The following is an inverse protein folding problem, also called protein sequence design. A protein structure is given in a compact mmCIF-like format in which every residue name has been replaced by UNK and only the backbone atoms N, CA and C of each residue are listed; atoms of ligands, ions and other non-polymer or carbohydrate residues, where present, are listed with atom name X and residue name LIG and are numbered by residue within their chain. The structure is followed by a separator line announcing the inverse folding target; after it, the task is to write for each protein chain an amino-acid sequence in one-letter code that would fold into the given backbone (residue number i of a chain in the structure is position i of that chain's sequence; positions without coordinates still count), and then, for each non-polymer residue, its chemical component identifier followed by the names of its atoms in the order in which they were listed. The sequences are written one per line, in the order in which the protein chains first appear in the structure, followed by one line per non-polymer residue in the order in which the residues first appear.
data_IF_820567452666
#
_entry.id   IF_820567452666
#
_cell.length_a   1.000
_cell.length_b   1.000
_cell.length_c   1.000
_cell.angle_alpha   90.00
_cell.angle_beta   90.00
_cell.angle_gamma   90.00
#
_symmetry.space_group_name_H-M   'P 1'
#
loop_
_entity.id
_entity.type
_entity.pdbx_description
1 polymer ?
#
# COMPACT_ATOMS: atom_id res chain seq x y z
N UNK A 1 25.33 -1.37 -13.90
CA UNK A 1 25.87 -3.08 -14.11
C UNK A 1 24.85 -3.47 -13.28
N UNK A 2 23.60 -3.57 -13.84
CA UNK A 2 22.19 -4.07 -12.40
C UNK A 2 22.04 -5.69 -12.80
N UNK A 3 22.83 -6.02 -13.80
CA UNK A 3 22.90 -7.66 -13.69
C UNK A 3 24.32 -8.45 -12.49
N UNK A 4 25.14 -7.80 -12.41
CA UNK A 4 26.26 -7.69 -11.67
C UNK A 4 25.86 -7.63 -9.94
N UNK A 5 24.60 -7.34 -9.67
CA UNK A 5 24.54 -7.24 -8.56
C UNK A 5 23.18 -8.21 -7.62
N UNK A 6 22.72 -8.96 -8.80
CA UNK A 6 21.74 -10.20 -8.88
C UNK A 6 22.33 -11.39 -9.57
N UNK A 7 22.24 -12.37 -8.45
CA UNK A 7 23.20 -13.51 -9.13
C UNK A 7 21.64 -14.32 -10.04
N UNK A 8 22.53 -15.26 -10.68
CA UNK A 8 21.68 -15.66 -12.02
C UNK A 8 20.28 -16.06 -11.49
N UNK A 9 20.42 -16.38 -10.56
CA UNK A 9 19.31 -17.48 -9.85
C UNK A 9 17.85 -16.69 -9.19
N UNK A 10 18.40 -15.74 -9.67
CA UNK A 10 16.72 -14.50 -9.83
C UNK A 10 16.64 -14.37 -10.76
N UNK A 11 17.28 -14.18 -11.99
CA UNK A 11 16.61 -13.83 -13.16
C UNK A 11 16.12 -15.11 -13.52
N UNK A 12 16.51 -16.22 -13.46
CA UNK A 12 16.27 -18.08 -13.87
C UNK A 12 14.96 -17.98 -13.08
N UNK A 13 14.55 -17.66 -11.69
CA UNK A 13 13.53 -17.51 -10.58
C UNK A 13 12.31 -16.85 -11.67
N UNK A 14 12.52 -15.51 -11.86
CA UNK A 14 11.36 -14.80 -12.63
C UNK A 14 11.26 -15.47 -13.82
N UNK A 15 11.89 -16.13 -14.71
CA UNK A 15 11.46 -16.20 -15.88
C UNK A 15 10.41 -17.68 -15.67
N UNK A 16 11.01 -18.85 -14.73
CA UNK A 16 10.93 -19.93 -15.20
C UNK A 16 10.25 -21.35 -13.95
N UNK A 17 10.80 -20.27 -12.55
CA UNK A 17 9.73 -21.33 -11.37
C UNK A 17 9.04 -19.98 -10.41
N UNK A 18 9.05 -18.81 -10.83
CA UNK A 18 7.82 -17.90 -10.52
C UNK A 18 6.71 -18.64 -11.03
N UNK A 19 5.86 -18.98 -9.73
CA UNK A 19 4.04 -18.76 -10.28
C UNK A 19 3.12 -17.40 -9.36
N UNK A 20 2.29 -16.94 -10.10
CA UNK A 20 1.79 -15.91 -9.89
C UNK A 20 0.41 -16.46 -9.69
N UNK A 21 -0.08 -17.94 -9.42
CA UNK A 21 -1.84 -17.90 -9.88
C UNK A 21 -1.95 -18.12 -8.34
N UNK A 22 -2.88 -17.93 -8.21
CA UNK A 22 -3.72 -18.00 -7.01
C UNK A 22 -4.89 -19.37 -6.56
N UNK A 23 -5.06 -19.60 -5.58
CA UNK A 23 -6.15 -20.56 -5.53
C UNK A 23 -7.28 -19.86 -4.64
N UNK A 24 -8.85 -19.68 -4.73
CA UNK A 24 -9.52 -18.58 -4.60
C UNK A 24 -11.05 -20.26 -3.87
N UNK A 25 -11.38 -20.14 -2.00
CA UNK A 25 -12.05 -21.24 -2.13
C UNK A 25 -11.40 -21.57 -0.66
N UNK A 26 -11.90 -22.39 -0.64
CA UNK A 26 -12.13 -23.29 1.27
C UNK A 26 -10.57 -24.07 0.62
N UNK A 27 -9.08 -24.08 1.41
CA UNK A 27 -8.08 -24.65 1.84
C UNK A 27 -8.68 -26.22 2.33
N UNK A 28 -9.32 -25.99 3.19
CA UNK A 28 -9.63 -27.21 4.08
C UNK A 28 -8.71 -28.18 4.89
N UNK A 29 -8.87 -29.36 5.42
CA UNK A 29 -7.62 -29.18 6.20
C UNK A 29 -6.48 -30.17 5.51
N UNK A 30 -5.05 -29.59 5.74
CA UNK A 30 -4.04 -30.19 4.79
C UNK A 30 -3.30 -31.35 4.91
N UNK A 31 -3.87 -31.65 6.22
CA UNK A 31 -3.27 -33.10 6.85
C UNK A 31 -4.00 -34.10 6.35
N UNK A 32 -5.33 -33.85 6.19
CA UNK A 32 -6.24 -34.72 5.57
C UNK A 32 -6.61 -35.34 3.75
N UNK A 33 -5.69 -36.04 3.23
CA UNK A 33 -6.37 -35.80 1.46
C UNK A 33 -7.55 -36.54 1.01
N UNK A 34 -8.46 -35.45 1.06
CA UNK A 34 -9.54 -35.02 0.73
C UNK A 34 -9.98 -34.58 -0.58
N UNK A 35 -10.90 -34.93 -1.98
CA UNK A 35 -11.04 -34.47 -2.78
C UNK A 35 -11.36 -32.99 -3.07
N UNK A 36 -12.39 -32.81 -1.81
CA UNK A 36 -12.63 -31.41 -1.52
C UNK A 36 -11.64 -30.54 -1.45
N UNK A 37 -10.79 -30.97 -1.02
CA UNK A 37 -9.45 -29.72 -0.88
C UNK A 37 -9.20 -29.11 -2.25
N UNK A 38 -9.62 -29.65 -3.08
CA UNK A 38 -9.26 -29.36 -4.75
C UNK A 38 -10.31 -28.75 -5.40
N UNK A 39 -11.14 -28.42 -4.65
CA UNK A 39 -12.23 -27.55 -4.89
C UNK A 39 -12.33 -26.14 -5.08
N UNK A 40 -11.08 -25.57 -5.75
CA UNK A 40 -10.90 -23.84 -5.28
C UNK A 40 -10.54 -23.71 -6.95
N UNK A 41 -11.10 -22.28 -7.27
CA UNK A 41 -11.11 -21.48 -8.17
C UNK A 41 -9.57 -21.17 -8.05
N UNK A 42 -9.10 -21.40 -9.38
CA UNK A 42 -8.03 -21.36 -9.76
C UNK A 42 -7.85 -19.81 -10.83
N UNK A 43 -6.98 -18.67 -10.65
CA UNK A 43 -7.16 -17.63 -11.10
C UNK A 43 -5.43 -17.08 -11.57
N UNK A 44 -4.79 -17.02 -12.94
CA UNK A 44 -3.53 -16.94 -13.34
C UNK A 44 -2.78 -15.30 -12.42
N UNK A 45 -3.49 -14.56 -12.08
CA UNK A 45 -3.02 -13.11 -11.43
C UNK A 45 -3.92 -12.63 -10.19
N UNK A 46 -3.66 -12.08 -9.52
CA UNK A 46 -3.97 -11.64 -8.37
C UNK A 46 -4.21 -10.43 -8.21
N UNK A 47 -3.95 -9.77 -9.71
CA UNK A 47 -5.01 -8.17 -9.40
C UNK A 47 -6.03 -8.88 -10.50
N UNK A 48 -7.45 -8.32 -9.97
CA UNK A 48 -8.66 -8.75 -10.72
C UNK A 48 -9.07 -7.07 -11.45
N UNK A 49 -9.59 -7.63 -12.95
CA UNK A 49 -9.99 -6.69 -13.72
C UNK A 49 -11.80 -6.33 -12.62
N UNK A 50 -12.61 -5.22 -13.29
CA UNK A 50 -13.75 -5.27 -12.47
C UNK A 50 -14.15 -6.22 -13.33
N UNK A 51 -13.79 -6.68 -14.40
CA UNK A 51 -15.50 -7.80 -15.03
C UNK A 51 -14.99 -9.30 -14.00
N UNK A 52 -13.60 -9.60 -13.68
CA UNK A 52 -13.46 -10.92 -12.87
C UNK A 52 -13.77 -10.50 -11.60
N UNK A 53 -14.06 -9.54 -11.11
CA UNK A 53 -14.27 -9.69 -10.00
C UNK A 53 -15.86 -9.56 -9.71
N UNK A 54 -16.53 -9.17 -10.82
CA UNK A 54 -18.05 -9.07 -11.24
C UNK A 54 -18.48 -10.51 -11.43
N UNK A 55 -17.85 -10.99 -12.35
CA UNK A 55 -17.94 -12.61 -12.09
C UNK A 55 -18.17 -13.56 -11.01
N UNK A 56 -16.84 -13.27 -10.48
CA UNK A 56 -16.68 -13.85 -8.75
C UNK A 56 -17.55 -13.63 -7.99
N UNK A 57 -18.07 -12.44 -7.78
CA UNK A 57 -19.31 -11.85 -6.78
C UNK A 57 -20.68 -12.43 -7.35
N UNK A 58 -21.13 -12.72 -8.67
CA UNK A 58 -22.24 -13.60 -9.24
C UNK A 58 -21.82 -15.00 -9.30
N UNK A 59 -20.85 -15.97 -8.95
CA UNK A 59 -20.94 -17.16 -9.21
C UNK A 59 -21.86 -17.73 -8.35
N UNK A 60 -22.35 -18.86 -9.11
CA UNK A 60 -22.91 -19.74 -8.79
C UNK A 60 -22.70 -21.50 -8.66
N UNK A 61 -21.29 -21.77 -8.68
CA UNK A 61 -21.04 -22.94 -8.62
C UNK A 61 -20.96 -23.83 -7.58
N UNK A 62 -21.19 -25.04 -7.53
CA UNK A 62 -21.51 -25.59 -6.08
C UNK A 62 -20.33 -25.65 -5.45
N UNK A 63 -20.25 -25.64 -3.97
CA UNK A 63 -18.99 -25.69 -3.57
C UNK A 63 -18.29 -24.33 -2.49
N UNK A 64 -18.77 -22.94 -3.75
CA UNK A 64 -18.71 -21.71 -3.72
C UNK A 64 -19.47 -20.36 -2.75
N UNK A 65 -19.52 -19.61 -1.94
CA UNK A 65 -20.61 -19.23 -1.23
C UNK A 65 -19.62 -17.48 -1.29
N UNK A 66 -20.43 -16.64 -2.07
CA UNK A 66 -19.68 -15.69 -1.80
C UNK A 66 -20.30 -14.34 -0.89
N UNK A 67 -19.44 -13.80 -0.18
CA UNK A 67 -20.18 -12.86 0.42
C UNK A 67 -19.32 -11.41 0.30
N UNK A 68 -19.82 -10.61 0.53
CA UNK A 68 -19.37 -9.07 0.23
C UNK A 68 -19.76 -8.10 1.69
N UNK A 69 -18.79 -7.90 2.38
CA UNK A 69 -18.39 -7.17 3.28
C UNK A 69 -17.95 -5.81 3.55
N UNK A 70 -19.01 -4.67 3.53
CA UNK A 70 -18.18 -2.85 3.37
C UNK A 70 -17.27 -2.86 4.67
N UNK A 71 -16.55 -2.27 3.67
CA UNK A 71 -15.30 -1.79 4.71
C UNK A 71 -15.58 -0.24 4.94
N UNK A 72 -16.60 0.15 5.09
CA UNK A 72 -16.96 1.87 5.29
C UNK A 72 -17.29 2.04 6.58
N UNK A 73 -17.55 2.99 7.26
CA UNK A 73 -18.07 3.03 8.58
C UNK A 73 -18.69 4.94 8.35
N UNK A 74 -19.55 4.87 9.41
CA UNK A 74 -20.01 6.58 9.67
C UNK A 74 -18.64 7.06 10.57
N UNK A 75 -18.67 8.31 9.18
CA UNK A 75 -17.77 9.32 9.84
C UNK A 75 -17.59 9.57 11.86
N UNK A 76 -19.03 9.11 12.30
CA UNK A 76 -19.31 9.91 13.73
C UNK A 76 -18.80 8.59 14.84
N UNK A 77 -18.48 7.17 14.11
CA UNK A 77 -18.08 6.01 14.45
C UNK A 77 -16.73 6.43 14.63
N UNK A 78 -15.82 5.39 16.47
CA UNK A 78 -14.13 5.34 15.78
C UNK A 78 -13.90 4.42 14.79
N UNK A 79 -12.42 4.57 14.67
CA UNK A 79 -11.82 2.95 13.49
C UNK A 79 -11.73 1.75 14.02
N UNK A 80 -11.57 1.92 15.55
CA UNK A 80 -11.72 0.58 16.27
C UNK A 80 -12.99 -0.06 16.17
N UNK A 81 -14.53 0.93 16.69
CA UNK A 81 -15.42 0.17 16.70
C UNK A 81 -15.72 -0.76 15.14
N UNK A 82 -15.67 0.50 13.79
CA UNK A 82 -15.60 -0.21 12.92
C UNK A 82 -15.33 -1.11 12.31
N UNK A 83 -13.54 -1.67 12.97
CA UNK A 83 -13.45 -2.87 12.34
C UNK A 83 -13.61 -4.31 13.38
N UNK A 84 -14.68 -3.62 15.28
CA UNK A 84 -14.97 -4.96 15.64
C UNK A 84 -16.29 -5.15 14.60
N UNK A 85 -17.36 -4.18 14.16
CA UNK A 85 -18.22 -4.64 13.48
C UNK A 85 -17.52 -5.37 12.14
N UNK A 86 -16.89 -5.31 11.64
CA UNK A 86 -15.82 -6.06 9.93
C UNK A 86 -15.80 -7.26 10.83
N UNK A 87 -15.35 -7.86 12.02
CA UNK A 87 -15.07 -8.92 12.13
C UNK A 87 -16.84 -9.83 13.08
N UNK A 88 -17.80 -9.05 13.24
CA UNK A 88 -19.03 -9.62 13.64
C UNK A 88 -19.65 -10.09 12.12
N UNK A 89 -19.34 -9.10 11.31
CA UNK A 89 -20.21 -9.02 9.70
C UNK A 89 -19.37 -10.32 9.51
N UNK A 90 -17.71 -10.81 9.07
CA UNK A 90 -17.39 -11.89 8.89
C UNK A 90 -17.41 -13.15 9.19
N UNK A 91 -17.64 -13.40 10.88
CA UNK A 91 -18.18 -14.01 11.66
C UNK A 91 -19.96 -14.31 11.28
N UNK A 92 -20.37 -13.99 11.00
CA UNK A 92 -22.02 -13.81 10.75
C UNK A 92 -21.88 -14.51 9.07
N UNK A 93 -21.15 -13.85 8.23
CA UNK A 93 -20.58 -14.69 7.13
C UNK A 93 -20.28 -15.80 6.87
N UNK A 94 -19.36 -16.39 7.61
CA UNK A 94 -19.18 -17.77 7.85
C UNK A 94 -19.62 -18.24 8.73
N UNK A 95 -20.37 -18.39 9.64
CA UNK A 95 -21.50 -18.77 9.96
C UNK A 95 -22.53 -19.51 8.80
N UNK A 96 -22.98 -18.50 7.49
CA UNK A 96 -24.09 -18.66 6.49
C UNK A 96 -23.21 -19.17 5.77
N UNK A 97 -21.90 -20.06 5.77
CA UNK A 97 -21.16 -21.14 5.01
C UNK A 97 -20.41 -19.98 3.63
N UNK A 98 -20.25 -18.65 4.27
CA UNK A 98 -19.46 -17.93 2.93
C UNK A 98 -17.98 -18.29 3.13
N UNK A 99 -17.66 -18.80 2.01
CA UNK A 99 -16.11 -19.11 2.03
C UNK A 99 -15.52 -18.11 0.57
N UNK A 100 -15.84 -17.58 0.45
CA UNK A 100 -15.04 -16.42 -0.24
C UNK A 100 -15.55 -15.16 -0.14
N UNK A 101 -15.00 -13.99 0.96
CA UNK A 101 -15.38 -12.79 1.30
C UNK A 101 -14.19 -11.64 0.58
N UNK A 102 -15.38 -10.87 0.40
CA UNK A 102 -14.76 -9.53 -0.66
C UNK A 102 -15.07 -8.91 0.49
N UNK A 103 -13.85 -8.08 0.28
CA UNK A 103 -13.42 -6.62 1.45
C UNK A 103 -14.11 -5.46 0.43
N UNK A 104 -14.99 -4.88 0.73
CA UNK A 104 -15.33 -3.53 -0.28
C UNK A 104 -15.16 -1.93 0.23
N UNK A 105 -14.57 -1.30 -0.34
CA UNK A 105 -14.55 0.25 0.02
C UNK A 105 -15.54 1.01 -0.41
N UNK A 106 -16.64 0.69 -1.63
CA UNK A 106 -17.07 1.17 -2.32
C UNK A 106 -18.32 1.59 -1.49
N UNK A 107 -19.03 2.85 -2.20
CA UNK A 107 -19.45 3.41 -1.31
C UNK A 107 -19.11 4.48 0.14
N UNK A 108 -18.13 4.57 -0.30
CA UNK A 108 -17.38 5.92 0.22
C UNK A 108 -18.67 7.12 -0.34
N UNK A 109 -18.51 8.21 0.77
CA UNK A 109 -19.33 9.20 0.46
C UNK A 109 -19.18 10.77 1.62
N UNK A 110 -19.63 11.49 1.63
CA UNK A 110 -19.21 12.47 2.76
C UNK A 110 -19.84 11.91 4.29
N UNK A 111 -20.49 11.25 4.56
CA UNK A 111 -21.15 10.73 5.66
C UNK A 111 -20.24 9.53 5.77
N UNK A 112 -19.81 8.45 4.77
CA UNK A 112 -19.29 7.45 4.94
C UNK A 112 -17.51 7.36 4.86
N UNK A 113 -16.55 6.82 5.90
CA UNK A 113 -15.62 6.95 5.71
C UNK A 113 -14.63 5.31 5.25
N UNK A 114 -13.76 5.20 4.83
CA UNK A 114 -13.25 3.64 4.58
C UNK A 114 -12.18 3.54 5.39
N UNK A 115 -12.39 2.07 5.86
CA UNK A 115 -11.15 1.67 6.84
C UNK A 115 -10.02 1.65 5.54
N UNK A 116 -8.85 1.89 6.55
CA UNK A 116 -7.98 1.81 5.40
C UNK A 116 -7.41 0.46 5.01
N UNK A 117 -7.14 0.19 3.29
CA UNK A 117 -7.46 -0.69 2.92
C UNK A 117 -6.47 -1.91 3.57
N UNK A 118 -4.46 -2.11 3.61
CA UNK A 118 -4.16 -2.57 4.36
C UNK A 118 -4.50 -3.29 5.85
N UNK A 119 -4.65 -2.05 6.65
CA UNK A 119 -5.56 -2.03 7.92
C UNK A 119 -6.65 -3.45 7.50
N UNK A 120 -7.56 -2.98 7.37
CA UNK A 120 -8.62 -3.88 7.16
C UNK A 120 -8.57 -5.62 6.69
N UNK A 121 -7.64 -5.22 5.76
CA UNK A 121 -7.02 -6.86 5.51
C UNK A 121 -6.22 -7.24 6.44
N UNK A 122 -4.99 -6.55 7.16
CA UNK A 122 -4.28 -7.61 7.91
C UNK A 122 -5.07 -8.06 9.62
N UNK A 123 -6.20 -6.93 9.52
CA UNK A 123 -7.08 -7.06 10.89
C UNK A 123 -7.75 -8.44 10.65
N UNK A 124 -8.53 -8.37 9.77
CA UNK A 124 -9.75 -9.44 9.04
C UNK A 124 -8.23 -10.95 9.08
N UNK A 125 -6.76 -11.28 8.45
CA UNK A 125 -6.48 -11.94 8.55
C UNK A 125 -6.07 -12.48 10.11
N UNK A 126 -5.72 -11.38 10.68
CA UNK A 126 -5.48 -11.86 12.51
C UNK A 126 -6.99 -12.00 12.99
N UNK A 127 -8.11 -11.73 12.54
CA UNK A 127 -8.92 -12.36 13.25
C UNK A 127 -9.42 -13.77 13.08
N UNK A 128 -9.50 -13.96 11.69
CA UNK A 128 -9.50 -15.15 11.23
C UNK A 128 -8.64 -16.33 11.45
N UNK A 129 -7.39 -15.61 11.64
CA UNK A 129 -6.15 -16.53 12.81
C UNK A 129 -6.82 -16.89 13.97
N UNK A 130 -6.93 -16.23 14.53
CA UNK A 130 -7.23 -16.20 16.00
C UNK A 130 -8.43 -17.07 16.41
N UNK A 131 -9.63 -17.07 15.27
CA UNK A 131 -10.93 -17.63 15.54
C UNK A 131 -10.90 -19.13 14.63
N UNK A 132 -9.42 -19.05 14.22
CA UNK A 132 -9.28 -20.81 13.27
C UNK A 132 -10.35 -21.09 12.32
N UNK A 133 -10.86 -19.85 11.56
CA UNK A 133 -11.04 -20.21 10.48
C UNK A 133 -10.79 -19.59 8.98
N UNK A 134 -9.32 -19.21 8.90
CA UNK A 134 -8.25 -18.54 7.88
C UNK A 134 -8.72 -19.76 6.80
N UNK A 135 -8.30 -20.91 7.00
CA UNK A 135 -8.35 -21.94 5.99
C UNK A 135 -9.71 -22.61 5.17
N UNK A 136 -10.82 -21.68 5.76
CA UNK A 136 -12.01 -21.86 5.08
C UNK A 136 -12.70 -21.08 4.57
N UNK A 137 -11.61 -19.73 4.29
CA UNK A 137 -12.22 -18.53 3.66
C UNK A 137 -11.23 -17.91 2.76
N UNK A 138 -11.38 -17.72 1.61
CA UNK A 138 -10.60 -16.78 0.89
C UNK A 138 -10.77 -15.25 0.92
N UNK A 139 -9.74 -14.39 1.38
CA UNK A 139 -10.40 -13.24 1.05
C UNK A 139 -9.46 -12.32 -0.08
N UNK A 140 -10.42 -11.60 -0.70
CA UNK A 140 -10.68 -10.78 -2.09
C UNK A 140 -10.47 -9.34 -1.26
N UNK A 141 -9.80 -8.51 -1.99
CA UNK A 141 -10.14 -6.59 -1.57
C UNK A 141 -10.38 -6.29 -2.87
N UNK A 142 -11.61 -5.46 -2.78
CA UNK A 142 -12.08 -4.31 -4.01
C UNK A 142 -12.24 -3.25 -3.11
N UNK A 143 -11.28 -2.39 -3.60
CA UNK A 143 -10.48 -1.09 -2.66
C UNK A 143 -9.99 -0.15 -4.22
N UNK A 144 -10.57 1.23 -3.59
CA UNK A 144 -10.11 2.49 -4.42
C UNK A 144 -8.39 3.10 -4.09
N UNK A 145 -7.80 2.19 -2.91
CA UNK A 145 -6.63 2.51 -2.44
C UNK A 145 -5.12 2.51 -3.44
N UNK A 146 -5.19 0.84 -3.75
CA UNK A 146 -4.49 0.25 -4.35
C UNK A 146 -4.24 0.59 -5.69
N UNK A 147 -2.82 1.45 -5.69
CA UNK A 147 -2.44 1.68 -7.80
C UNK A 147 -0.77 1.39 -7.75
N UNK A 148 -0.22 0.90 -7.16
CA UNK A 148 1.17 1.25 -6.90
C UNK A 148 2.03 -0.58 -6.44
N UNK A 149 2.94 -0.90 -7.06
CA UNK A 149 3.29 -2.29 -6.99
C UNK A 149 3.24 -2.40 -5.53
N UNK A 150 4.04 -1.37 -4.55
CA UNK A 150 4.01 -1.59 -2.99
C UNK A 150 2.53 -1.95 -2.57
N UNK A 151 1.65 -1.67 -2.80
CA UNK A 151 0.26 -1.10 -2.52
C UNK A 151 0.02 -2.82 -2.36
N UNK A 152 0.11 -3.69 -3.78
CA UNK A 152 -0.29 -5.32 -3.77
C UNK A 152 0.42 -6.05 -3.34
N UNK A 153 1.49 -5.80 -3.27
CA UNK A 153 2.55 -6.49 -2.79
C UNK A 153 2.23 -6.37 -1.07
N UNK A 154 2.15 -5.28 -0.32
CA UNK A 154 1.87 -5.08 1.40
C UNK A 154 0.54 -6.10 1.37
N UNK A 155 -0.54 -5.91 0.88
CA UNK A 155 -2.03 -6.32 0.74
C UNK A 155 -1.83 -7.79 0.42
N UNK A 156 -1.40 -8.28 -0.19
CA UNK A 156 -0.98 -9.76 -0.31
C UNK A 156 -0.16 -10.23 0.28
N UNK A 157 0.97 -9.86 0.73
CA UNK A 157 1.54 -10.16 2.10
C UNK A 157 0.85 -10.21 3.27
N UNK A 158 -0.25 -9.46 3.22
CA UNK A 158 -1.30 -9.54 4.70
C UNK A 158 -1.97 -10.23 4.63
N UNK A 159 -2.61 -11.23 3.46
CA UNK A 159 -3.28 -12.09 3.64
C UNK A 159 -4.13 -11.93 2.59
N UNK A 160 -4.46 -10.82 1.61
CA UNK A 160 -5.13 -10.92 0.64
C UNK A 160 -5.15 -11.56 -0.36
N UNK A 161 -5.96 -12.88 -0.75
CA UNK A 161 -5.43 -14.06 -2.04
C UNK A 161 -5.82 -13.08 -3.52
N UNK A 162 -6.63 -11.88 -3.60
CA UNK A 162 -6.48 -11.40 -4.84
C UNK A 162 -7.05 -9.81 -4.43
N UNK A 163 -7.38 -9.18 -5.30
CA UNK A 163 -7.05 -7.26 -5.40
C UNK A 163 -7.59 -6.57 -5.90
N UNK A 164 -8.61 -5.89 -6.28
CA UNK A 164 -9.36 -5.00 -7.33
C UNK A 164 -9.18 -3.65 -7.07
N UNK A 165 -7.92 -3.01 -8.44
CA UNK A 165 -8.05 -2.14 -7.77
C UNK A 165 -9.27 -1.00 -8.34
N UNK A 166 -10.42 -1.14 -8.33
CA UNK A 166 -11.34 0.07 -9.16
C UNK A 166 -11.28 1.31 -9.66
N UNK A 167 -10.70 1.81 -8.63
CA UNK A 167 -10.35 3.36 -8.54
C UNK A 167 -9.02 3.59 -9.85
N UNK A 168 -8.52 2.58 -10.19
CA UNK A 168 -7.12 2.81 -10.53
C UNK A 168 -7.42 2.72 -12.16
N UNK A 169 -8.72 1.66 -12.38
CA UNK A 169 -8.78 0.78 -13.52
C UNK A 169 -10.19 1.81 -13.61
N UNK A 170 -10.73 2.95 -13.09
CA UNK A 170 -11.49 3.86 -13.42
C UNK A 170 -10.51 4.77 -13.98
N UNK A 171 -9.63 5.32 -13.30
CA UNK A 171 -8.80 6.61 -13.33
C UNK A 171 -8.13 6.23 -14.86
N UNK A 172 -8.12 4.88 -15.40
CA UNK A 172 -7.22 4.58 -16.57
C UNK A 172 -8.51 5.08 -17.71
N UNK A 173 -9.28 4.44 -17.62
CA UNK A 173 -11.11 4.63 -18.48
C UNK A 173 -10.76 6.51 -18.56
N UNK A 174 -10.96 7.33 -17.78
CA UNK A 174 -11.43 8.40 -17.69
C UNK A 174 -9.82 9.09 -18.76
N UNK A 175 -8.85 8.82 -18.37
CA UNK A 175 -7.58 9.33 -19.10
C UNK A 175 -7.89 9.01 -20.68
N UNK A 176 -8.32 8.13 -21.00
CA UNK A 176 -8.87 8.15 -22.26
C UNK A 176 -9.87 8.81 -22.56
N UNK A 177 -10.96 8.67 -22.06
CA UNK A 177 -12.36 9.36 -21.90
C UNK A 177 -11.82 10.95 -21.96
N UNK A 178 -11.04 11.54 -21.39
CA UNK A 178 -10.55 12.55 -21.82
C UNK A 178 -8.92 13.14 -22.55
N UNK A 179 -8.68 12.09 -23.74
CA UNK A 179 -7.82 12.25 -24.58
C UNK A 179 -6.49 11.89 -23.73
N UNK A 180 -6.25 12.54 -22.89
CA UNK A 180 -4.83 12.20 -22.15
C UNK A 180 -3.86 10.80 -22.09
N UNK A 181 -4.64 9.16 -22.75
CA UNK A 181 -4.13 8.47 -23.28
C UNK A 181 -4.60 7.83 -24.17
N UNK A 182 -4.10 7.77 -25.68
CA UNK A 182 -4.43 7.50 -26.59
C UNK A 182 -4.07 5.78 -26.78
N UNK A 183 -4.64 4.75 -26.14
CA UNK A 183 -4.98 3.41 -25.95
C UNK A 183 -6.41 2.66 -25.81
N UNK A 184 -6.33 2.00 -26.30
CA UNK A 184 -7.32 1.42 -25.86
C UNK A 184 -7.76 0.60 -24.86
N UNK A 185 -9.02 0.75 -24.08
CA UNK A 185 -9.23 0.30 -22.57
C UNK A 185 -8.31 -0.55 -21.97
N UNK A 186 -8.54 -1.68 -22.64
CA UNK A 186 -8.31 -3.64 -22.06
C UNK A 186 -6.93 -2.99 -22.39
N UNK A 187 -6.42 -3.03 -23.46
CA UNK A 187 -4.88 -3.21 -23.74
C UNK A 187 -4.30 -2.25 -23.19
N UNK A 188 -4.80 -0.99 -22.52
CA UNK A 188 -4.24 0.23 -21.59
C UNK A 188 -4.58 -0.60 -19.85
N UNK A 189 -5.16 -1.53 -19.34
CA UNK A 189 -5.84 -2.31 -18.47
C UNK A 189 -4.85 -3.19 -17.80
N UNK A 190 -4.43 -3.89 -19.31
CA UNK A 190 -3.73 -5.29 -19.21
C UNK A 190 -2.42 -4.73 -19.10
N UNK A 191 -1.75 -3.21 -19.80
CA UNK A 191 -0.51 -2.96 -19.24
C UNK A 191 -0.12 -2.90 -17.72
N UNK A 192 -0.90 -1.92 -17.03
CA UNK A 192 -1.16 -1.60 -16.09
C UNK A 192 -1.10 -2.83 -15.37
N UNK A 193 -1.86 -3.98 -15.25
CA UNK A 193 -1.91 -5.08 -14.58
C UNK A 193 -0.63 -6.07 -14.77
N UNK A 194 0.08 -5.98 -15.92
CA UNK A 194 1.02 -6.44 -16.48
C UNK A 194 2.55 -5.94 -15.61
N UNK A 195 2.61 -4.53 -15.39
CA UNK A 195 3.14 -3.92 -14.96
C UNK A 195 3.57 -3.91 -13.30
N UNK A 196 2.14 -3.83 -13.07
CA UNK A 196 2.44 -4.29 -11.40
C UNK A 196 2.72 -5.85 -10.92
N UNK A 197 2.12 -6.55 -11.86
CA UNK A 197 2.31 -8.14 -11.22
C UNK A 197 4.25 -8.08 -11.79
N UNK A 198 4.72 -7.55 -12.44
CA UNK A 198 6.07 -8.19 -12.79
C UNK A 198 6.89 -7.23 -11.40
N UNK A 199 6.24 -6.21 -11.37
CA UNK A 199 6.71 -5.43 -9.75
C UNK A 199 6.82 -6.41 -8.42
N UNK A 200 5.78 -7.11 -8.60
CA UNK A 200 5.41 -7.93 -7.50
C UNK A 200 6.40 -9.46 -7.46
N UNK A 201 6.11 -9.73 -8.71
CA UNK A 201 7.31 -11.13 -9.10
C UNK A 201 8.63 -10.42 -8.57
N UNK A 202 9.28 -9.28 -9.00
CA UNK A 202 10.41 -9.02 -8.53
C UNK A 202 10.48 -8.49 -6.84
N UNK A 203 9.81 -8.38 -6.40
CA UNK A 203 9.70 -8.37 -4.92
C UNK A 203 9.87 -9.64 -4.31
N UNK A 204 8.94 -10.24 -4.36
CA UNK A 204 9.00 -12.07 -4.43
C UNK A 204 9.87 -12.64 -4.65
N UNK A 205 10.54 -12.60 -5.80
CA UNK A 205 11.89 -12.91 -6.21
C UNK A 205 13.23 -12.44 -5.21
N UNK A 206 12.96 -11.34 -5.15
CA UNK A 206 13.95 -10.60 -3.99
C UNK A 206 13.93 -11.13 -2.36
N UNK A 207 13.03 -11.62 -1.99
CA UNK A 207 12.25 -12.43 -0.99
C UNK A 207 12.88 -13.60 -0.99
N UNK A 208 13.18 -14.20 -2.23
CA UNK A 208 13.05 -16.24 -2.13
C UNK A 208 12.17 -16.56 -2.30
N UNK A 209 11.33 -15.70 -2.84
CA UNK A 209 9.92 -16.82 -2.48
C UNK A 209 9.22 -16.98 -4.14
N UNK A 210 9.16 -17.70 -4.67
CA UNK A 210 8.10 -18.34 -5.98
C UNK A 210 7.46 -18.85 -6.28
N UNK A 211 6.20 -18.65 -5.38
CA UNK A 211 4.92 -18.78 -5.54
C UNK A 211 3.89 -17.20 -4.64
N UNK A 212 2.98 -16.85 -5.60
CA UNK A 212 1.79 -16.02 -4.91
C UNK A 212 1.52 -16.27 -3.73
N UNK A 213 1.16 -17.95 -3.66
CA UNK A 213 0.38 -18.58 -2.68
C UNK A 213 1.36 -18.50 -1.65
N UNK A 214 2.34 -18.93 -1.30
CA UNK A 214 3.77 -18.35 -0.24
C UNK A 214 3.87 -17.55 0.43
N UNK A 215 3.68 -16.62 -1.14
CA UNK A 215 3.97 -15.03 -0.68
C UNK A 215 2.73 -14.53 0.37
N UNK A 216 1.63 -14.70 0.49
CA UNK A 216 0.08 -14.46 0.99
C UNK A 216 0.31 -14.69 2.60
N UNK A 217 -0.01 -13.46 3.33
CA UNK A 217 -0.08 -13.58 5.05
C UNK A 217 1.65 -14.16 5.45
N UNK A 218 2.45 -13.73 4.42
CA UNK A 218 4.01 -14.00 4.76
C UNK A 218 4.51 -12.75 5.48
N UNK A 219 3.85 -12.08 5.88
CA UNK A 219 4.20 -10.43 6.58
C UNK A 219 6.11 -10.20 6.62
N UNK A 220 6.97 -10.68 5.88
CA UNK A 220 7.54 -10.05 5.35
C UNK A 220 8.32 -8.66 5.08
N UNK A 221 7.77 -7.72 5.90
CA UNK A 221 7.96 -6.31 6.28
C UNK A 221 8.11 -5.78 7.48
N UNK A 222 8.57 -4.63 7.49
CA UNK A 222 8.87 -3.75 8.80
C UNK A 222 8.02 -3.04 9.28
N UNK A 223 7.23 -2.81 10.02
CA UNK A 223 6.74 -1.50 9.94
C UNK A 223 7.48 -0.29 11.13
N UNK A 224 7.09 0.81 10.62
CA UNK A 224 8.43 2.24 10.91
C UNK A 224 7.05 2.82 10.89
N UNK A 225 6.84 4.04 12.54
CA UNK A 225 6.36 4.44 12.66
C UNK A 225 4.58 4.48 13.50
N UNK A 226 4.79 3.09 13.20
CA UNK A 226 3.55 2.44 14.32
C UNK A 226 3.56 1.89 15.99
N UNK A 227 2.44 2.06 16.49
CA UNK A 227 2.63 2.29 17.93
C UNK A 227 3.02 0.46 18.06
N UNK A 228 3.24 0.34 19.38
CA UNK A 228 3.48 -1.49 19.43
C UNK A 228 2.12 -2.24 19.15
N UNK A 229 0.99 -1.40 20.31
CA UNK A 229 0.19 -1.91 20.34
C UNK A 229 -1.25 -2.26 19.33
N UNK A 230 -0.76 -1.16 18.31
CA UNK A 230 -1.57 -1.14 16.61
C UNK A 230 -0.86 -2.40 15.66
N UNK A 231 0.74 -2.51 16.11
CA UNK A 231 1.53 -3.55 15.23
C UNK A 231 0.93 -5.05 16.03
N UNK A 232 0.95 -5.12 17.14
CA UNK A 232 0.65 -6.59 18.14
C UNK A 232 -1.16 -6.72 17.57
N UNK A 233 -2.01 -5.90 17.92
CA UNK A 233 -3.24 -6.13 17.53
C UNK A 233 -3.40 -6.55 15.85
N UNK A 234 -2.92 -5.68 14.90
CA UNK A 234 -3.54 -5.88 13.61
C UNK A 234 -2.69 -6.18 12.77
N UNK A 235 -1.25 -6.16 13.38
CA UNK A 235 -0.35 -6.80 12.33
C UNK A 235 0.61 -7.42 13.01
N UNK A 236 0.38 -8.54 13.75
CA UNK A 236 1.25 -9.58 14.83
C UNK A 236 2.34 -10.29 14.12
N UNK A 237 3.43 -10.43 14.31
CA UNK A 237 4.36 -10.89 14.11
C UNK A 237 5.03 -9.89 13.02
N UNK A 238 4.80 -8.97 12.66
CA UNK A 238 5.31 -7.60 11.90
C UNK A 238 6.85 -7.56 12.86
N UNK A 239 7.77 -7.07 12.09
CA UNK A 239 8.76 -6.86 12.84
C UNK A 239 8.83 -5.16 12.88
N UNK A 240 8.70 -4.30 14.16
CA UNK A 240 8.62 -2.87 14.52
C UNK A 240 10.04 -2.52 15.22
N UNK A 241 11.10 -1.74 14.93
CA UNK A 241 11.88 -1.18 15.83
C UNK A 241 11.73 0.24 16.00
N UNK A 242 10.72 1.05 15.18
CA UNK A 242 10.36 2.28 15.66
C UNK A 242 9.09 2.60 15.67
N UNK A 243 8.41 2.61 17.02
CA UNK A 243 7.22 2.75 16.93
C UNK A 243 6.82 4.58 16.87
N UNK A 244 5.62 4.40 16.89
CA UNK A 244 4.70 6.19 16.35
C UNK A 244 3.68 6.21 16.58
N UNK A 245 3.07 6.59 15.90
CA UNK A 245 1.46 7.00 15.71
C UNK A 245 0.30 5.62 16.13
N UNK A 246 -0.57 6.14 17.60
CA UNK A 246 -1.63 4.91 17.34
C UNK A 246 -2.97 4.68 16.64
N UNK A 247 -4.12 4.25 16.86
CA UNK A 247 -4.89 4.29 16.42
C UNK A 247 -5.46 5.22 16.02
N UNK A 248 -5.95 6.06 16.91
CA UNK A 248 -6.47 7.53 17.03
C UNK A 248 -5.81 8.33 16.05
N UNK A 249 -4.98 8.18 16.09
CA UNK A 249 -3.82 9.01 14.78
C UNK A 249 -4.15 8.56 13.69
N UNK A 250 -4.35 7.44 13.40
CA UNK A 250 -4.74 6.59 12.38
C UNK A 250 -5.95 6.83 11.92
N UNK A 251 -6.75 7.20 12.83
CA UNK A 251 -8.29 7.78 12.39
C UNK A 251 -8.38 9.25 11.80
N UNK A 252 -7.70 10.20 12.79
CA UNK A 252 -7.21 11.21 12.75
C UNK A 252 -6.95 11.66 10.81
N UNK A 253 -6.30 10.64 10.72
CA UNK A 253 -5.14 10.52 9.55
C UNK A 253 -6.06 10.52 8.53
N UNK A 254 -6.57 9.29 8.42
CA UNK A 254 -8.09 9.32 7.70
C UNK A 254 -9.57 9.87 7.06
N UNK A 255 -9.93 10.94 8.21
CA UNK A 255 -10.58 12.00 8.54
C UNK A 255 -10.51 13.14 7.92
N UNK A 256 -9.35 13.80 7.90
CA UNK A 256 -8.15 14.47 7.25
C UNK A 256 -8.57 14.49 5.63
N UNK A 257 -8.00 13.23 5.48
CA UNK A 257 -8.10 12.96 4.12
C UNK A 257 -9.46 12.81 3.03
N UNK A 258 -10.50 12.53 4.15
CA UNK A 258 -11.39 12.67 3.68
C UNK A 258 -12.52 14.08 3.55
N UNK A 259 -12.34 14.45 5.22
CA UNK A 259 -12.67 15.83 4.79
C UNK A 259 -12.06 16.61 3.54
N UNK A 260 -10.43 16.69 3.02
CA UNK A 260 -10.02 17.43 2.21
C UNK A 260 -10.56 16.79 0.93
N UNK A 261 -11.08 15.58 0.26
CA UNK A 261 -11.39 14.44 -0.79
C UNK A 261 -13.28 15.48 -1.15
N UNK A 262 -13.78 15.74 0.37
CA UNK A 262 -15.34 15.83 0.16
C UNK A 262 -15.52 17.34 0.32
N UNK A 263 -14.47 18.19 1.11
CA UNK A 263 -14.80 19.16 1.00
C UNK A 263 -15.89 20.57 1.36
N UNK A 264 -16.74 20.03 1.90
CA UNK A 264 -18.25 20.16 1.68
C UNK A 264 -18.49 21.75 1.82
N UNK A 265 -17.44 22.53 2.08
CA UNK A 265 -17.71 24.36 2.04
C UNK A 265 -16.97 25.00 0.52
N UNK A 266 -16.31 23.96 -0.29
CA UNK A 266 -16.08 24.58 -1.33
C UNK A 266 -14.08 25.59 -0.71
N UNK A 267 -14.18 25.55 0.60
CA UNK A 267 -12.74 26.49 0.67
C UNK A 267 -11.84 26.25 0.48
N UNK A 268 -11.11 24.85 0.06
CA UNK A 268 -9.83 24.38 -0.51
C UNK A 268 -9.68 24.83 -1.64
N UNK A 269 -9.46 25.53 -2.41
CA UNK A 269 -9.29 25.73 -3.97
C UNK A 269 -7.95 25.38 -4.04
N UNK A 270 -6.97 24.80 -3.86
CA UNK A 270 -5.74 24.42 -3.93
C UNK A 270 -5.77 23.27 -4.89
N UNK A 271 -5.74 23.67 -6.17
CA UNK A 271 -5.45 22.46 -7.83
C UNK A 271 -4.52 21.97 -7.61
N UNK A 272 -3.17 22.12 -6.98
CA UNK A 272 -1.97 21.75 -6.49
C UNK A 272 -1.94 20.22 -6.34
N UNK A 273 -1.58 19.19 -7.15
CA UNK A 273 -1.02 17.68 -6.11
C UNK A 273 -0.19 17.94 -5.36
N UNK A 274 -0.30 17.87 -3.89
CA UNK A 274 0.39 17.46 -2.93
C UNK A 274 1.68 17.09 -3.10
N UNK A 275 3.07 17.27 -2.48
CA UNK A 275 4.51 16.57 -2.57
C UNK A 275 4.34 15.49 -2.32
N UNK A 276 3.96 13.84 -2.98
CA UNK A 276 4.39 12.93 -2.00
C UNK A 276 6.21 12.05 -2.04
N UNK A 277 6.91 13.40 -1.52
CA UNK A 277 8.06 13.63 -1.32
C UNK A 277 8.91 12.70 -2.46
N UNK A 278 8.65 12.16 -3.80
CA UNK A 278 9.84 12.14 -4.86
C UNK A 278 9.91 13.04 -5.74
N UNK A 279 10.93 13.96 -5.50
CA UNK A 279 11.70 14.33 -6.76
C UNK A 279 11.50 15.60 -7.24
N UNK A 280 10.51 16.11 -7.41
CA UNK A 280 10.11 17.13 -7.85
C UNK A 280 9.73 18.08 -6.96
N UNK A 281 10.72 19.39 -7.23
CA UNK A 281 10.62 21.15 -6.68
C UNK A 281 9.23 21.11 -7.06
N UNK A 282 8.02 21.72 -6.25
CA UNK A 282 7.14 22.74 -6.68
C UNK A 282 7.33 23.70 -5.74
N UNK A 283 6.69 24.87 -7.15
CA UNK A 283 6.55 26.26 -6.26
C UNK A 283 5.91 26.54 -4.91
N UNK A 284 5.93 27.07 -4.05
CA UNK A 284 4.92 27.24 -2.73
C UNK A 284 4.60 25.91 -2.24
N UNK A 285 5.56 25.05 -2.40
CA UNK A 285 5.39 23.54 -1.19
C UNK A 285 6.82 23.66 -0.79
N UNK A 286 7.16 22.28 0.12
CA UNK A 286 8.41 22.14 0.84
C UNK A 286 9.41 21.91 0.14
N UNK A 287 10.58 22.92 0.82
CA UNK A 287 11.57 23.23 0.52
C UNK A 287 12.75 21.69 0.32
N UNK A 288 13.47 21.77 -0.89
CA UNK A 288 14.35 21.00 -0.73
C UNK A 288 15.91 21.30 -1.04
N UNK A 289 16.99 21.04 -0.26
CA UNK A 289 18.31 21.06 -0.52
C UNK A 289 19.13 21.02 -2.04
N UNK A 290 18.50 20.01 -2.54
CA UNK A 290 19.10 20.35 -3.97
C UNK A 290 17.72 20.95 -4.54
N UNK A 291 17.63 22.40 -4.84
CA UNK A 291 17.10 22.62 -6.30
C UNK A 291 17.47 23.48 -6.96
N UNK A 292 16.48 24.14 -8.37
CA UNK A 292 16.55 24.66 -9.51
C UNK A 292 18.40 25.59 -8.84
N UNK A 293 17.92 26.42 -8.06
CA UNK A 293 19.34 27.57 -7.39
C UNK A 293 20.72 27.01 -7.15
N UNK A 294 20.64 25.56 -6.31
CA UNK A 294 21.18 25.48 -5.80
C UNK A 294 22.22 24.53 -6.74
N UNK A 295 21.71 23.38 -7.69
CA UNK A 295 22.06 23.18 -8.38
C UNK A 295 22.97 23.73 -9.58
N UNK A 296 22.94 25.04 -9.79
CA UNK A 296 22.46 26.06 -11.03
C UNK A 296 24.01 26.33 -10.50
N UNK A 297 23.88 27.21 -9.20
CA UNK A 297 25.59 27.58 -8.49
C UNK A 297 26.41 26.84 -8.40
N UNK A 298 26.05 25.21 -8.22
CA UNK A 298 27.16 24.25 -7.82
C UNK A 298 27.56 23.82 -9.56
N UNK A 299 26.60 23.55 -10.21
CA UNK A 299 27.48 23.42 -11.85
C UNK A 299 28.21 24.29 -12.21
N UNK A 300 27.71 26.07 -12.17
CA UNK A 300 28.57 26.68 -12.98
C UNK A 300 30.03 27.22 -11.66
N UNK A 301 29.72 27.20 -10.43
CA UNK A 301 31.49 27.73 -9.69
C UNK A 301 31.91 25.34 -10.38
N UNK A 302 31.34 24.84 -10.30
CA UNK A 302 32.40 23.52 -10.85
C UNK A 302 32.35 23.51 -12.58
N UNK A 303 32.02 24.11 -13.19
CA UNK A 303 32.69 24.00 -14.69
C UNK A 303 33.50 25.62 -15.01
N UNK A 304 33.09 26.43 -14.46
CA UNK A 304 33.95 27.84 -14.53
C UNK A 304 35.21 27.43 -13.30
N UNK A 305 35.29 26.72 -12.63
CA UNK A 305 36.35 26.52 -11.58
C UNK A 305 36.47 27.97 -10.55
N UNK A 306 35.41 28.31 -10.47
CA UNK A 306 34.83 29.76 -9.73
C UNK A 306 34.65 29.38 -8.07
N UNK A 307 35.34 30.02 -7.28
CA UNK A 307 35.69 29.56 -5.84
C UNK A 307 34.65 30.39 -5.46
N UNK A 308 34.51 31.65 -6.02
CA UNK A 308 33.52 32.77 -5.36
C UNK A 308 32.13 32.25 -5.85
N UNK A 309 31.81 31.42 -6.69
CA UNK A 309 30.73 30.97 -7.17
C UNK A 309 30.33 29.90 -5.92
N UNK A 310 31.50 29.26 -5.70
CA UNK A 310 31.38 28.16 -4.48
C UNK A 310 31.05 28.92 -3.61
N UNK A 311 31.56 29.82 -3.07
CA UNK A 311 31.02 30.20 -1.46
C UNK A 311 29.66 31.00 -1.54
N UNK A 312 29.61 31.30 -2.70
CA UNK A 312 27.08 31.87 -3.04
C UNK A 312 26.69 29.74 -2.77
N UNK A 313 27.45 29.54 -3.21
CA UNK A 313 26.66 27.78 -3.40
C UNK A 313 26.79 27.60 -1.86
N UNK A 314 27.49 27.67 -1.24
CA UNK A 314 27.91 26.97 0.33
C UNK A 314 26.82 27.48 1.32
N UNK A 315 26.82 29.16 1.07
CA UNK A 315 26.28 30.30 1.37
C UNK A 315 24.77 29.72 1.54
N UNK A 316 24.14 29.99 0.23
CA UNK A 316 22.98 29.17 0.14
C UNK A 316 22.47 28.12 0.92
N UNK A 317 23.47 26.92 0.81
CA UNK A 317 22.97 25.49 1.32
C UNK A 317 22.70 25.97 2.97
N UNK A 318 23.73 26.95 3.02
CA UNK A 318 23.94 26.96 4.89
C UNK A 318 23.12 27.84 5.81
N UNK A 319 22.25 28.33 4.88
CA UNK A 319 21.39 29.38 5.46
C UNK A 319 20.44 28.62 6.80
N UNK A 320 20.45 29.62 7.96
CA UNK A 320 19.77 29.09 8.94
C UNK A 320 18.36 28.98 8.96
N UNK A 321 17.56 29.78 7.84
CA UNK A 321 16.21 29.80 7.87
C UNK A 321 15.55 28.54 6.69
N UNK A 322 16.52 27.60 6.52
CA UNK A 322 16.26 26.44 5.84
C UNK A 322 16.22 25.26 6.19
N UNK A 323 15.21 24.43 6.67
CA UNK A 323 15.18 23.19 7.48
C UNK A 323 15.06 22.31 6.72
N UNK A 324 16.30 21.86 5.88
CA UNK A 324 16.16 21.03 4.98
C UNK A 324 16.65 19.61 5.33
N UNK A 325 17.33 19.43 6.08
CA UNK A 325 18.23 18.49 6.52
C UNK A 325 18.04 18.70 8.03
N UNK A 326 18.34 17.44 9.08
CA UNK A 326 18.41 17.27 10.35
C UNK A 326 19.67 18.11 11.30
N UNK A 327 20.71 18.19 10.23
CA UNK A 327 21.29 19.09 10.87
C UNK A 327 21.45 20.59 11.16
N UNK A 328 20.45 21.01 10.15
CA UNK A 328 19.69 22.92 10.55
C UNK A 328 18.89 22.93 11.59
N UNK A 329 18.94 21.80 12.53
CA UNK A 329 17.79 21.36 13.79
C UNK A 329 18.92 21.28 14.72
N UNK A 330 20.19 20.97 14.49
CA UNK A 330 21.47 20.73 15.81
C UNK A 330 21.81 22.25 15.62
N UNK A 331 22.02 22.20 17.23
CA UNK A 331 23.00 23.15 17.71
C UNK A 331 23.78 22.64 18.92
N UNK A 332 25.01 23.51 19.14
CA UNK A 332 26.04 22.75 20.24
C UNK A 332 25.68 23.52 21.49
N UNK A 333 25.49 22.80 22.65
CA UNK A 333 25.58 23.42 23.76
C UNK A 333 26.73 23.07 24.34
N UNK A 334 27.63 24.47 24.35
CA UNK A 334 28.57 24.74 25.38
C UNK A 334 29.08 24.72 26.15
N UNK A 335 29.46 23.96 27.00
CA UNK A 335 29.90 23.54 28.45
C UNK A 335 30.21 25.12 29.30
N UNK A 336 29.85 25.70 30.45
CA UNK A 336 29.95 27.00 30.82
C UNK A 336 31.89 26.66 31.48
N UNK A 337 32.28 25.50 31.38
CA UNK A 337 33.80 25.86 31.89
C UNK A 337 34.96 26.06 30.89
N UNK A 338 35.09 26.93 30.75
CA UNK A 338 36.44 27.83 29.92
C UNK A 338 37.85 26.65 30.07
N UNK A 339 38.01 25.52 30.70
CA UNK A 339 39.43 24.65 30.93
C UNK A 339 38.80 23.58 30.22
N UNK A 340 38.12 23.68 28.87
CA UNK A 340 38.00 22.71 28.11
C UNK A 340 38.11 23.15 26.50
N UNK A 341 38.73 24.45 26.51
CA UNK A 341 39.22 24.88 25.35
C UNK A 341 40.20 24.86 25.25
N UNK A 342 41.23 23.66 25.12
CA UNK A 342 42.63 23.91 24.38
C UNK A 342 42.69 22.50 23.14
#
# INVERSE_FOLDING_TARGET
DVLGSRGLGDVYKRQIVTSTSVYIGEDGNLLEEKAGNCEVLKINNPILTNTDLLKIKNMKVKGFKVGVIPIIYYKSTSLEKAIDRLYLEADRAYKDGVNVLILSDRGVDENHVAIPSLLAVSAMQQHLVRTKKRTSVAMILESAEPREVHHFATLLGYGACAVNPYLALETIKRLIDTHMLDKDYYAAVDDYNNAVLHGIVKIASKMGISTIQSYQGSKIFEAIGLSKEVVDKYFTDTVSRIGGIDMEDIEKDVDERHTKAFDPLGLENDLTLDSIGSHGLRSGKEEHLYNPKTIHLLQRSTHAGDYELFKEYSAEIHKEERFTNLRSLMDFKYALSLIHIS
#
